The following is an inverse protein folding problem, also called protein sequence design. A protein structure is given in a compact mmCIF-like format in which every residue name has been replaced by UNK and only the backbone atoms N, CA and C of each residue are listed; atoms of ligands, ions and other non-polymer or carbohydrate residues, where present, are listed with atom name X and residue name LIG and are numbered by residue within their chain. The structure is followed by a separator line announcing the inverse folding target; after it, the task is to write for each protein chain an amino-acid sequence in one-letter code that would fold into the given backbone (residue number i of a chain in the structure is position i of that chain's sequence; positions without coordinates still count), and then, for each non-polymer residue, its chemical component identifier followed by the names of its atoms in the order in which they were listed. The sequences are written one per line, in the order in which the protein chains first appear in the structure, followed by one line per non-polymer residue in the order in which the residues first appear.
data_IF_111133705872
#
_entry.id   IF_111133705872
#
_cell.length_a   1.000
_cell.length_b   1.000
_cell.length_c   1.000
_cell.angle_alpha   90.00
_cell.angle_beta   90.00
_cell.angle_gamma   90.00
#
_symmetry.space_group_name_H-M   'P 1'
#
loop_
_entity.id
_entity.type
_entity.pdbx_description
1 polymer ?
#
# COMPACT_ATOMS: atom_id res chain seq x y z
N UNK A 1 7.09 13.02 56.70
CA UNK A 1 7.48 13.54 55.19
C UNK A 1 7.04 11.36 54.62
N UNK A 2 6.64 11.35 54.20
CA UNK A 2 5.97 9.75 53.22
C UNK A 2 6.71 9.77 52.26
N UNK A 3 7.67 9.33 51.92
CA UNK A 3 8.17 8.51 50.31
C UNK A 3 7.50 8.16 49.70
N UNK A 4 7.29 8.71 48.18
CA UNK A 4 6.39 7.54 47.59
C UNK A 4 6.92 6.55 47.06
N UNK A 5 6.28 5.61 47.47
CA UNK A 5 6.92 4.23 46.29
C UNK A 5 6.24 4.22 45.02
N UNK A 6 7.80 3.60 44.70
CA UNK A 6 7.95 3.41 42.98
C UNK A 6 7.05 2.13 42.63
N UNK A 7 6.08 2.52 41.62
CA UNK A 7 4.67 1.45 41.17
C UNK A 7 5.63 0.98 39.95
N UNK A 8 6.39 -0.17 40.33
CA UNK A 8 6.88 -1.02 39.20
C UNK A 8 5.77 -1.54 38.31
N UNK A 9 5.48 -1.42 36.98
CA UNK A 9 4.59 -1.91 35.54
C UNK A 9 4.85 -3.23 35.76
N UNK A 10 4.24 -3.72 35.62
CA UNK A 10 4.43 -5.50 35.32
C UNK A 10 5.03 -5.35 34.30
N UNK A 11 6.15 -5.52 33.52
CA UNK A 11 6.90 -5.51 32.28
C UNK A 11 5.85 -7.22 31.97
N UNK A 12 5.67 -7.12 30.43
CA UNK A 12 5.29 -8.16 29.68
C UNK A 12 6.47 -8.99 29.21
N UNK A 13 6.34 -10.22 29.92
CA UNK A 13 7.52 -11.05 29.56
C UNK A 13 7.71 -11.21 28.22
N UNK A 14 8.72 -11.26 27.61
CA UNK A 14 9.30 -11.44 26.34
C UNK A 14 9.05 -12.45 25.69
N UNK A 15 8.32 -12.31 24.38
CA UNK A 15 7.77 -13.65 23.50
C UNK A 15 8.11 -13.34 22.12
N UNK A 16 8.81 -14.29 21.37
CA UNK A 16 8.78 -14.11 19.99
C UNK A 16 7.95 -15.32 19.48
N UNK A 17 6.94 -14.91 18.75
CA UNK A 17 6.40 -15.89 17.73
C UNK A 17 5.70 -15.50 16.60
N UNK A 18 6.66 -16.79 15.51
CA UNK A 18 6.43 -16.23 14.17
C UNK A 18 6.95 -17.44 13.63
N UNK A 19 6.56 -17.48 12.17
CA UNK A 19 6.96 -18.65 10.92
C UNK A 19 8.37 -18.62 10.93
N UNK A 20 8.63 -17.01 10.51
CA UNK A 20 9.93 -16.54 9.97
C UNK A 20 10.51 -15.67 10.57
N UNK A 21 11.70 -15.77 10.37
CA UNK A 21 12.88 -15.02 11.43
C UNK A 21 13.60 -14.18 10.51
N UNK A 22 14.30 -12.81 11.04
CA UNK A 22 15.15 -12.12 10.00
C UNK A 22 16.05 -12.18 11.73
N UNK A 23 17.53 -12.37 11.49
CA UNK A 23 18.51 -12.32 12.29
C UNK A 23 19.70 -11.26 11.88
N UNK A 24 20.09 -10.19 13.14
CA UNK A 24 21.45 -9.37 12.80
C UNK A 24 21.94 -9.67 13.43
N UNK A 25 23.33 -9.80 13.31
CA UNK A 25 24.36 -10.37 14.57
C UNK A 25 25.46 -8.99 14.54
N UNK A 26 24.94 -7.90 15.32
CA UNK A 26 26.16 -7.07 14.86
C UNK A 26 27.34 -7.22 15.49
N UNK A 27 28.83 -6.25 14.61
CA UNK A 27 29.65 -6.96 15.19
C UNK A 27 30.54 -8.14 15.55
N UNK A 28 29.73 -9.43 14.05
CA UNK A 28 30.25 -10.62 15.15
C UNK A 28 31.17 -10.83 13.30
N UNK A 29 32.44 -11.29 14.16
CA UNK A 29 33.79 -11.91 13.06
C UNK A 29 33.07 -13.89 13.02
N UNK A 30 32.12 -14.26 13.38
CA UNK A 30 32.26 -15.32 13.14
C UNK A 30 32.22 -15.82 11.35
N UNK A 31 32.49 -17.27 11.52
CA UNK A 31 32.39 -17.65 9.86
C UNK A 31 30.87 -18.08 9.89
N UNK A 32 30.31 -17.46 8.42
CA UNK A 32 29.24 -17.66 8.18
C UNK A 32 28.72 -19.19 8.34
N UNK A 33 29.27 -20.12 7.70
CA UNK A 33 29.34 -21.58 7.73
C UNK A 33 29.17 -22.12 9.36
N UNK A 34 30.05 -21.41 10.16
CA UNK A 34 30.18 -22.13 11.94
C UNK A 34 28.65 -21.32 12.16
N UNK A 35 28.33 -20.42 12.04
CA UNK A 35 26.64 -19.70 12.07
C UNK A 35 25.81 -20.58 11.64
N UNK A 36 25.43 -20.92 10.46
CA UNK A 36 24.45 -21.79 9.59
C UNK A 36 24.86 -22.87 10.58
N UNK A 37 25.50 -23.80 10.56
CA UNK A 37 26.02 -25.13 11.02
C UNK A 37 25.35 -24.98 12.79
N UNK A 38 25.05 -23.80 13.35
CA UNK A 38 25.04 -23.84 14.92
C UNK A 38 23.33 -23.58 14.62
N UNK A 39 23.14 -22.76 13.48
CA UNK A 39 21.49 -22.19 13.56
C UNK A 39 20.78 -23.28 12.69
N UNK A 40 21.12 -24.43 12.10
CA UNK A 40 20.73 -26.04 11.73
C UNK A 40 20.59 -26.57 12.65
N UNK A 41 21.39 -27.15 13.56
CA UNK A 41 21.24 -28.12 14.77
C UNK A 41 20.34 -27.23 16.01
N UNK A 42 20.43 -26.15 15.45
CA UNK A 42 19.51 -25.52 16.96
C UNK A 42 17.89 -25.62 16.50
N UNK A 43 17.40 -25.34 15.51
CA UNK A 43 16.21 -24.84 14.69
C UNK A 43 15.87 -26.79 13.94
N UNK A 44 16.56 -27.92 14.12
CA UNK A 44 16.34 -29.02 14.04
C UNK A 44 14.90 -29.65 14.62
N UNK A 45 13.89 -29.34 15.76
CA UNK A 45 13.04 -29.60 15.85
C UNK A 45 12.05 -28.59 15.32
N UNK A 46 12.10 -27.61 14.46
CA UNK A 46 11.22 -26.88 14.09
C UNK A 46 10.90 -26.98 12.33
N UNK A 47 11.90 -28.17 12.12
CA UNK A 47 12.11 -28.12 9.98
C UNK A 47 12.37 -27.06 9.66
N UNK A 48 13.80 -26.58 9.77
CA UNK A 48 14.46 -25.40 9.30
C UNK A 48 14.11 -25.50 7.47
N UNK A 49 13.79 -25.27 6.33
CA UNK A 49 13.53 -25.27 5.20
C UNK A 49 14.13 -24.52 4.31
N UNK A 50 14.57 -23.36 5.07
CA UNK A 50 15.46 -22.42 4.14
C UNK A 50 16.29 -21.29 5.58
N UNK A 51 17.52 -21.55 5.23
CA UNK A 51 18.42 -20.62 6.33
C UNK A 51 19.56 -20.13 5.30
N UNK A 52 20.33 -18.76 4.45
CA UNK A 52 21.48 -18.22 3.89
C UNK A 52 21.69 -17.26 5.35
N UNK A 53 22.70 -17.52 5.23
CA UNK A 53 23.68 -16.37 6.19
C UNK A 53 24.26 -15.53 5.10
N UNK A 54 24.51 -14.53 5.72
CA UNK A 54 25.48 -13.28 4.78
C UNK A 54 26.26 -12.48 5.68
N UNK A 55 27.52 -12.49 5.11
CA UNK A 55 28.35 -11.69 5.55
C UNK A 55 28.39 -10.28 5.05
N UNK A 56 28.34 -9.06 6.04
CA UNK A 56 28.04 -7.88 5.39
C UNK A 56 29.17 -7.23 6.30
N UNK A 57 30.10 -6.54 5.51
CA UNK A 57 31.17 -5.70 5.58
C UNK A 57 30.25 -4.07 6.50
N UNK A 58 30.33 -3.79 7.03
CA UNK A 58 29.54 -2.20 7.39
C UNK A 58 31.04 -1.16 7.13
N UNK A 59 30.39 0.31 6.83
CA UNK A 59 31.22 0.99 6.44
C UNK A 59 32.38 1.65 7.36
N UNK A 60 31.68 0.93 9.23
CA UNK A 60 32.65 1.68 10.06
C UNK A 60 34.00 0.31 10.31
N UNK A 61 33.97 -0.79 9.44
CA UNK A 61 35.08 -1.94 9.47
C UNK A 61 34.74 -2.90 10.03
N UNK A 62 33.34 -3.03 10.92
CA UNK A 62 32.92 -4.31 11.51
C UNK A 62 32.25 -4.96 10.82
N UNK A 63 32.34 -5.94 11.21
CA UNK A 63 31.64 -7.36 10.11
C UNK A 63 30.25 -7.99 10.86
N UNK A 64 29.34 -7.73 10.21
CA UNK A 64 27.33 -7.81 10.59
C UNK A 64 27.54 -9.99 10.06
N UNK A 65 26.82 -10.28 10.49
CA UNK A 65 26.18 -11.49 9.87
C UNK A 65 24.43 -11.20 9.52
N UNK A 66 23.99 -11.56 8.85
CA UNK A 66 22.58 -11.54 8.04
C UNK A 66 22.00 -12.43 8.04
N UNK A 67 21.01 -13.12 8.86
CA UNK A 67 20.27 -14.87 8.48
C UNK A 67 18.86 -14.32 8.52
N UNK A 68 18.58 -15.10 7.24
CA UNK A 68 16.82 -15.37 6.79
C UNK A 68 16.96 -16.90 7.56
N UNK A 69 15.97 -17.27 8.23
CA UNK A 69 15.49 -18.47 8.57
C UNK A 69 13.72 -18.82 8.27
N UNK A 70 13.54 -19.66 7.31
CA UNK A 70 12.55 -20.46 7.14
C UNK A 70 12.41 -21.66 7.75
N UNK A 71 11.07 -21.95 8.51
CA UNK A 71 11.02 -23.12 9.17
C UNK A 71 9.64 -23.22 8.81
N UNK A 72 9.16 -24.96 8.84
CA UNK A 72 8.15 -25.04 8.43
C UNK A 72 7.12 -25.06 9.76
N UNK A 73 7.21 -25.35 10.88
CA UNK A 73 7.11 -24.77 12.10
C UNK A 73 6.92 -23.74 12.75
N UNK A 74 6.26 -23.26 13.54
CA UNK A 74 6.11 -22.16 14.00
C UNK A 74 7.34 -21.91 14.98
N UNK A 75 7.88 -21.16 15.14
CA UNK A 75 8.79 -20.79 16.30
C UNK A 75 8.05 -19.57 17.30
N UNK A 76 8.27 -20.37 18.75
CA UNK A 76 7.31 -19.76 19.83
C UNK A 76 8.35 -20.23 21.14
N UNK A 77 8.95 -18.75 21.69
CA UNK A 77 10.18 -18.95 22.59
C UNK A 77 9.93 -17.89 23.52
N UNK A 78 10.13 -17.48 24.35
CA UNK A 78 10.06 -16.63 25.81
C UNK A 78 11.90 -15.81 26.05
N UNK A 79 12.15 -16.80 25.39
CA UNK A 79 14.20 -16.30 25.94
C UNK A 79 14.75 -15.18 24.62
N UNK A 80 14.76 -13.97 25.36
CA UNK A 80 15.24 -13.83 23.99
C UNK A 80 16.72 -14.15 23.43
N UNK A 81 17.33 -14.83 24.48
CA UNK A 81 18.88 -15.44 24.21
C UNK A 81 19.04 -16.48 23.46
N UNK A 82 17.69 -16.88 22.57
CA UNK A 82 17.29 -18.12 21.99
C UNK A 82 18.21 -18.34 20.97
N UNK A 83 18.97 -17.36 20.39
CA UNK A 83 20.04 -17.23 19.41
C UNK A 83 21.38 -17.19 19.43
N UNK A 84 21.61 -16.61 21.18
CA UNK A 84 22.86 -16.23 21.17
C UNK A 84 24.07 -17.40 20.76
N UNK A 85 24.96 -17.21 20.51
CA UNK A 85 26.16 -17.87 19.96
C UNK A 85 27.50 -17.30 20.58
N UNK A 86 28.22 -18.06 21.09
CA UNK A 86 29.50 -17.46 21.26
C UNK A 86 29.88 -16.28 22.05
N UNK A 87 28.61 -15.66 23.10
CA UNK A 87 28.48 -14.45 23.31
C UNK A 87 27.78 -13.35 22.33
N UNK A 88 27.30 -13.76 21.05
CA UNK A 88 26.96 -12.65 20.16
C UNK A 88 25.35 -12.42 20.48
N UNK A 89 24.94 -11.93 19.99
CA UNK A 89 23.37 -11.52 20.66
C UNK A 89 22.78 -11.22 19.34
N UNK A 90 21.78 -11.85 18.63
CA UNK A 90 21.04 -11.10 17.18
C UNK A 90 19.75 -10.00 17.54
N UNK A 91 19.71 -9.31 17.03
CA UNK A 91 18.73 -8.72 16.85
C UNK A 91 17.25 -9.01 15.76
N UNK A 92 16.49 -10.04 16.58
CA UNK A 92 15.59 -11.28 16.47
C UNK A 92 14.51 -10.22 15.73
N UNK A 93 14.17 -10.10 14.74
CA UNK A 93 12.83 -9.75 13.75
C UNK A 93 11.98 -10.71 13.00
N UNK A 94 10.80 -10.50 12.75
CA UNK A 94 9.82 -11.62 11.77
C UNK A 94 10.17 -10.67 10.72
N UNK A 95 9.99 -12.12 9.80
CA UNK A 95 10.04 -11.22 8.42
C UNK A 95 8.94 -11.59 7.69
N UNK A 96 8.88 -10.05 7.77
CA UNK A 96 7.52 -9.51 7.16
C UNK A 96 7.32 -9.94 5.61
N UNK A 97 8.45 -9.57 5.01
CA UNK A 97 8.67 -10.17 3.17
C UNK A 97 9.52 -10.95 3.28
N UNK A 98 9.48 -12.29 3.11
CA UNK A 98 10.42 -13.43 2.76
C UNK A 98 11.05 -13.42 1.81
N UNK A 99 10.36 -12.87 0.45
CA UNK A 99 11.53 -12.24 -1.04
C UNK A 99 12.35 -11.18 -0.82
N UNK A 100 12.06 -9.59 0.31
CA UNK A 100 12.67 -8.67 0.35
C UNK A 100 13.85 -8.83 1.09
N UNK A 101 13.84 -9.54 2.00
CA UNK A 101 14.73 -10.10 3.39
C UNK A 101 15.74 -11.32 2.48
N UNK A 102 15.27 -11.92 1.65
CA UNK A 102 16.00 -12.62 0.72
C UNK A 102 16.77 -12.13 0.01
N UNK A 103 16.21 -11.33 -0.87
CA UNK A 103 16.61 -10.88 -1.43
C UNK A 103 18.17 -9.35 -1.00
N UNK A 104 17.59 -8.97 0.31
CA UNK A 104 18.57 -8.45 0.77
C UNK A 104 19.76 -9.28 1.66
N UNK A 105 19.77 -10.20 2.04
CA UNK A 105 21.00 -11.01 2.61
C UNK A 105 21.37 -11.85 1.59
N UNK A 106 21.19 -12.07 0.57
CA UNK A 106 21.41 -12.60 -1.13
C UNK A 106 22.33 -11.87 -2.35
N UNK A 107 22.18 -10.28 -1.81
CA UNK A 107 22.60 -9.37 -2.67
C UNK A 107 23.69 -9.23 -3.15
N UNK A 108 24.84 -9.24 -2.09
CA UNK A 108 26.57 -9.65 -1.96
C UNK A 108 26.98 -10.55 -2.53
N UNK A 109 26.18 -12.00 -3.10
CA UNK A 109 26.73 -12.97 -3.29
C UNK A 109 27.38 -13.85 -2.39
N UNK A 110 28.22 -13.29 -1.50
CA UNK A 110 28.62 -13.64 -0.56
C UNK A 110 28.30 -14.40 0.57
N UNK A 111 27.27 -15.67 0.58
CA UNK A 111 26.34 -16.35 1.56
C UNK A 111 27.06 -17.65 1.42
N UNK A 112 26.97 -18.31 3.00
CA UNK A 112 26.26 -19.81 2.68
C UNK A 112 25.14 -20.22 3.04
N UNK A 113 24.51 -21.34 2.91
CA UNK A 113 23.35 -21.37 2.67
C UNK A 113 22.68 -22.92 3.22
N UNK A 114 21.57 -23.50 3.44
CA UNK A 114 21.03 -24.74 3.69
C UNK A 114 19.41 -24.85 3.45
N UNK A 115 19.18 -26.01 3.01
CA UNK A 115 17.92 -26.18 2.21
C UNK A 115 17.55 -25.53 0.79
N UNK A 116 16.36 -25.56 0.26
CA UNK A 116 15.69 -24.68 -1.08
C UNK A 116 15.69 -23.31 -0.57
N UNK A 117 15.77 -22.37 -1.96
CA UNK A 117 15.60 -21.20 -1.76
C UNK A 117 14.23 -20.83 -1.89
N UNK A 118 13.49 -20.09 -1.47
CA UNK A 118 11.76 -19.69 -1.34
C UNK A 118 11.33 -19.10 -2.64
N UNK A 119 10.38 -20.20 -2.93
CA UNK A 119 10.22 -19.61 -4.71
C UNK A 119 9.55 -18.76 -4.98
N UNK A 120 9.70 -17.36 -5.51
CA UNK A 120 9.28 -16.29 -5.62
C UNK A 120 7.32 -16.61 -5.81
N UNK A 121 7.10 -16.23 -4.86
CA UNK A 121 5.18 -16.04 -5.25
C UNK A 121 5.16 -16.34 -6.95
N UNK A 122 4.58 -17.16 -7.43
CA UNK A 122 4.26 -17.37 -9.25
C UNK A 122 3.24 -16.60 -9.62
N UNK A 123 2.09 -16.27 -8.38
CA UNK A 123 1.04 -15.54 -8.80
C UNK A 123 1.31 -14.83 -7.50
N UNK A 124 1.73 -13.25 -7.57
CA UNK A 124 1.76 -11.84 -6.70
C UNK A 124 0.13 -11.57 -7.06
N UNK A 125 -0.87 -12.02 -6.00
CA UNK A 125 -1.75 -11.48 -5.77
C UNK A 125 -1.61 -9.66 -6.16
N UNK A 126 -2.26 -9.13 -7.10
CA UNK A 126 -1.88 -7.75 -7.32
C UNK A 126 -2.57 -6.58 -6.13
N UNK A 127 -1.92 -6.37 -5.08
CA UNK A 127 -2.51 -5.09 -4.56
C UNK A 127 -3.74 -4.44 -4.95
N UNK A 128 -4.37 -4.28 -3.74
CA UNK A 128 -5.88 -4.26 -4.26
C UNK A 128 -6.09 -2.89 -4.89
N UNK A 129 -5.11 -1.95 -4.23
CA UNK A 129 -4.91 -0.18 -4.21
C UNK A 129 -3.84 -0.31 -5.87
N UNK A 130 -3.12 -1.05 -6.28
CA UNK A 130 -2.65 -1.17 -7.92
C UNK A 130 -3.64 -1.72 -8.83
N UNK A 131 -4.16 -2.61 -8.54
CA UNK A 131 -5.59 -2.68 -9.09
C UNK A 131 -6.33 -2.01 -9.67
N UNK A 132 -7.01 -0.91 -8.46
CA UNK A 132 -8.27 -0.01 -8.55
C UNK A 132 -7.28 1.13 -9.06
N UNK A 133 -6.21 1.22 -8.90
CA UNK A 133 -5.08 2.10 -10.02
C UNK A 133 -5.23 2.07 -11.45
N UNK A 134 -5.21 0.74 -11.64
CA UNK A 134 -5.29 0.04 -13.41
C UNK A 134 -6.83 0.55 -13.71
N UNK A 135 -7.52 0.22 -12.88
CA UNK A 135 -9.14 0.61 -13.21
C UNK A 135 -9.13 1.70 -13.97
N UNK A 136 -8.83 2.76 -12.75
CA UNK A 136 -9.25 4.43 -12.99
C UNK A 136 -8.28 4.62 -14.30
N UNK A 137 -7.25 4.32 -14.68
CA UNK A 137 -6.41 4.41 -15.92
C UNK A 137 -7.34 4.22 -17.18
N UNK A 138 -7.69 2.98 -16.96
CA UNK A 138 -7.76 2.45 -18.12
C UNK A 138 -9.26 2.58 -18.71
N UNK A 139 -10.62 2.84 -17.49
CA UNK A 139 -11.69 3.51 -17.86
C UNK A 139 -12.17 4.99 -17.97
N UNK A 140 -12.77 4.67 -18.83
CA UNK A 140 -13.27 6.43 -19.71
C UNK A 140 -14.52 7.39 -19.27
N UNK A 141 -15.46 6.18 -18.59
CA UNK A 141 -17.28 6.13 -18.25
C UNK A 141 -17.44 5.61 -17.01
N UNK A 142 -18.59 5.96 -16.51
CA UNK A 142 -18.79 5.66 -15.22
C UNK A 142 -19.46 4.24 -15.22
N UNK A 143 -20.28 3.77 -16.89
CA UNK A 143 -20.16 2.21 -16.41
C UNK A 143 -19.05 1.40 -16.47
N UNK A 144 -18.45 1.63 -17.61
CA UNK A 144 -17.08 0.52 -17.61
C UNK A 144 -16.24 0.83 -16.46
N UNK A 145 -16.35 1.65 -15.57
CA UNK A 145 -15.40 1.70 -14.25
C UNK A 145 -16.49 0.63 -13.37
N UNK A 146 -17.53 1.41 -13.42
CA UNK A 146 -18.57 -0.09 -12.41
C UNK A 146 -18.31 -1.42 -12.94
N UNK A 147 -18.39 -1.80 -13.99
CA UNK A 147 -18.51 -2.89 -14.80
C UNK A 147 -17.07 -3.64 -14.27
N UNK A 148 -15.78 -2.93 -14.55
CA UNK A 148 -14.60 -3.87 -14.16
C UNK A 148 -15.08 -4.24 -12.84
N UNK A 149 -15.20 -2.97 -11.71
CA UNK A 149 -14.99 -3.46 -10.65
C UNK A 149 -15.49 -4.64 -10.34
N UNK A 150 -16.93 -4.71 -10.84
CA UNK A 150 -18.01 -6.02 -10.52
C UNK A 150 -17.33 -7.59 -11.01
N UNK A 151 -16.59 -6.85 -11.83
CA UNK A 151 -15.79 -8.20 -12.53
C UNK A 151 -14.48 -8.39 -11.55
N UNK A 152 -13.58 -7.89 -11.57
CA UNK A 152 -12.31 -7.90 -10.69
C UNK A 152 -12.60 -7.70 -9.00
N UNK A 153 -13.94 -7.35 -8.62
CA UNK A 153 -13.69 -7.40 -6.92
C UNK A 153 -15.38 -7.60 -6.54
N UNK A 154 -16.07 -8.72 -6.64
CA UNK A 154 -17.54 -8.88 -7.16
C UNK A 154 -18.00 -9.28 -5.46
N UNK A 155 -17.31 -9.54 -4.51
CA UNK A 155 -17.44 -9.08 -3.21
C UNK A 155 -17.73 -7.66 -2.69
N UNK A 156 -17.27 -6.82 -2.85
CA UNK A 156 -16.50 -5.40 -2.44
C UNK A 156 -17.79 -4.53 -3.17
N UNK A 157 -17.99 -5.14 -4.64
CA UNK A 157 -19.02 -4.91 -5.21
C UNK A 157 -20.38 -4.74 -4.62
N UNK A 158 -20.53 -5.99 -4.19
CA UNK A 158 -22.17 -6.21 -3.68
C UNK A 158 -21.94 -5.37 -2.27
N UNK A 159 -21.01 -5.39 -1.45
CA UNK A 159 -20.91 -4.77 0.00
C UNK A 159 -20.77 -3.11 -0.11
N UNK A 160 -20.10 -2.71 -1.12
CA UNK A 160 -19.76 -1.39 -1.68
C UNK A 160 -20.09 -0.77 -2.81
N UNK A 161 -21.49 -0.89 -3.40
CA UNK A 161 -21.88 -0.72 -4.31
C UNK A 161 -22.26 0.98 -4.40
N UNK A 162 -22.68 1.63 -3.18
CA UNK A 162 -22.75 2.87 -3.72
C UNK A 162 -21.54 3.39 -3.44
N UNK A 163 -20.50 3.55 -2.63
CA UNK A 163 -19.10 4.37 -2.77
C UNK A 163 -18.77 3.95 -3.71
N UNK A 164 -18.74 3.13 -4.78
CA UNK A 164 -18.44 2.92 -6.06
C UNK A 164 -19.04 3.67 -7.26
N UNK A 165 -20.50 3.99 -6.99
CA UNK A 165 -21.35 4.58 -7.99
C UNK A 165 -20.81 6.18 -7.90
N UNK A 166 -20.73 6.35 -6.30
CA UNK A 166 -20.29 8.14 -6.04
C UNK A 166 -18.66 8.24 -6.29
N UNK A 167 -17.99 7.31 -6.46
CA UNK A 167 -16.82 7.90 -6.57
C UNK A 167 -16.49 7.51 -8.04
N UNK A 168 -17.41 7.23 -9.28
CA UNK A 168 -17.68 6.81 -10.29
C UNK A 168 -18.26 8.03 -11.01
N UNK A 169 -19.50 9.02 -9.64
CA UNK A 169 -19.72 9.98 -10.62
C UNK A 169 -19.12 11.16 -10.50
N UNK A 170 -18.09 11.53 -9.04
CA UNK A 170 -17.07 12.00 -8.62
C UNK A 170 -15.38 12.17 -9.91
N UNK A 171 -15.36 11.35 -10.10
CA UNK A 171 -14.58 10.78 -11.59
C UNK A 171 -14.88 11.28 -12.75
N UNK A 172 -16.23 10.81 -13.32
CA UNK A 172 -16.74 10.73 -14.94
C UNK A 172 -17.77 11.64 -14.51
N UNK A 173 -18.01 13.22 -14.39
CA UNK A 173 -18.82 13.88 -14.29
C UNK A 173 -19.62 14.18 -15.09
N UNK A 174 -20.74 13.99 -15.27
CA UNK A 174 -21.79 13.96 -16.86
C UNK A 174 -21.97 15.69 -16.72
N UNK A 175 -22.10 16.01 -17.75
CA UNK A 175 -22.15 17.46 -18.53
C UNK A 175 -23.53 17.81 -17.61
N UNK A 176 -23.39 18.93 -17.12
CA UNK A 176 -24.83 19.31 -16.28
C UNK A 176 -25.70 19.57 -17.67
N UNK A 177 -27.04 19.28 -17.86
CA UNK A 177 -27.84 19.37 -18.94
C UNK A 177 -27.69 20.63 -19.05
N UNK A 178 -27.88 21.25 -20.06
CA UNK A 178 -28.24 23.07 -20.34
C UNK A 178 -29.60 22.98 -19.59
N UNK A 179 -30.29 24.25 -18.92
CA UNK A 179 -31.23 24.48 -18.56
C UNK A 179 -32.54 25.02 -20.01
N UNK A 180 -33.25 24.05 -20.22
CA UNK A 180 -34.21 23.90 -20.61
C UNK A 180 -35.52 24.69 -20.08
N UNK A 181 -35.84 25.80 -20.39
CA UNK A 181 -37.48 26.22 -19.58
C UNK A 181 -38.35 25.19 -19.62
N UNK A 182 -38.78 25.69 -19.24
CA UNK A 182 -40.59 24.70 -19.18
C UNK A 182 -41.48 24.82 -19.88
N UNK A 183 -41.61 26.54 -19.86
CA UNK A 183 -42.38 26.99 -20.80
C UNK A 183 -41.45 27.89 -21.63
N UNK A 184 -41.81 27.50 -23.06
CA UNK A 184 -41.69 28.53 -24.55
C UNK A 184 -42.39 29.76 -24.27
N UNK A 185 -41.77 30.50 -24.95
CA UNK A 185 -42.69 32.20 -25.50
C UNK A 185 -44.17 31.58 -25.82
N UNK A 186 -44.51 30.71 -26.50
CA UNK A 186 -45.51 30.19 -27.27
C UNK A 186 -46.21 29.60 -26.52
N UNK A 187 -46.18 29.26 -24.80
CA UNK A 187 -46.82 28.89 -24.07
C UNK A 187 -48.08 30.57 -23.45
N UNK A 188 -47.28 31.09 -23.70
CA UNK A 188 -47.53 32.36 -23.01
C UNK A 188 -48.74 33.13 -24.14
N UNK A 189 -50.31 33.35 -23.86
CA UNK A 189 -50.93 34.21 -24.55
C UNK A 189 -50.44 35.80 -23.80
N UNK A 190 -49.59 36.28 -24.48
CA UNK A 190 -49.97 37.78 -24.02
C UNK A 190 -50.88 39.25 -24.91
N UNK A 191 -51.60 39.88 -23.88
CA UNK A 191 -52.36 40.50 -24.53
C UNK A 191 -51.43 40.99 -25.43
N UNK A 192 -52.02 42.12 -26.02
CA UNK A 192 -51.53 42.97 -27.52
C UNK A 192 -50.74 44.70 -26.55
N UNK A 193 -51.86 44.49 -25.44
CA UNK A 193 -51.62 45.88 -24.59
C UNK A 193 -49.98 45.80 -24.11
N UNK A 194 -50.16 44.64 -23.43
CA UNK A 194 -48.29 44.20 -22.63
C UNK A 194 -47.25 44.25 -23.68
N UNK A 195 -47.67 43.68 -25.28
CA UNK A 195 -46.48 43.65 -25.86
C UNK A 195 -46.19 44.74 -26.53
N UNK A 196 -46.86 45.59 -26.76
CA UNK A 196 -47.12 47.03 -27.27
C UNK A 196 -46.27 47.81 -25.89
N UNK A 197 -46.57 47.68 -24.95
CA UNK A 197 -45.84 48.30 -23.81
C UNK A 197 -44.39 48.13 -23.85
N UNK A 198 -44.35 46.36 -23.60
CA UNK A 198 -43.09 45.69 -23.91
C UNK A 198 -42.54 46.59 -25.01
N UNK A 199 -42.40 46.63 -26.11
CA UNK A 199 -41.48 47.30 -26.98
C UNK A 199 -41.03 48.01 -26.99
N UNK A 200 -42.18 49.23 -26.53
CA UNK A 200 -42.03 50.79 -26.50
C UNK A 200 -41.31 50.81 -24.55
N UNK A 201 -41.04 50.39 -23.98
CA UNK A 201 -40.05 50.34 -22.90
C UNK A 201 -39.14 49.65 -22.40
N UNK A 202 -38.98 48.38 -23.24
CA UNK A 202 -37.92 47.04 -22.96
C UNK A 202 -37.45 47.02 -24.30
N UNK A 203 -36.23 47.78 -24.11
CA UNK A 203 -35.28 47.84 -25.88
C UNK A 203 -34.77 46.47 -25.54
N UNK A 204 -34.74 45.86 -26.56
CA UNK A 204 -34.10 44.63 -27.07
C UNK A 204 -32.35 45.45 -27.46
N UNK A 205 -32.00 45.43 -26.40
CA UNK A 205 -30.02 45.99 -27.17
C UNK A 205 -29.54 44.97 -27.83
N UNK A 206 -29.95 45.35 -29.00
CA UNK A 206 -29.24 44.21 -30.45
C UNK A 206 -27.28 44.83 -30.23
N UNK A 207 -26.99 44.34 -29.37
CA UNK A 207 -25.69 44.19 -29.39
C UNK A 207 -25.40 42.61 -29.96
N UNK A 208 -25.00 42.49 -31.36
CA UNK A 208 -24.26 41.88 -31.87
C UNK A 208 -22.90 42.31 -31.52
N UNK A 209 -22.10 41.76 -31.06
CA UNK A 209 -21.00 41.70 -30.89
C UNK A 209 -19.92 42.06 -32.43
N UNK A 210 -19.89 43.30 -32.73
CA UNK A 210 -18.66 43.26 -34.10
C UNK A 210 -17.26 43.65 -33.46
N UNK A 211 -16.42 42.25 -33.17
CA UNK A 211 -15.02 43.27 -32.57
C UNK A 211 -14.79 43.72 -33.94
N UNK A 212 -14.12 44.41 -34.45
CA UNK A 212 -12.57 45.15 -34.91
C UNK A 212 -12.27 46.42 -34.79
N UNK A 213 -10.94 46.59 -34.65
CA UNK A 213 -9.85 47.87 -35.00
C UNK A 213 -10.89 49.49 -35.19
N UNK A 214 -9.57 49.92 -34.05
CA UNK A 214 -8.30 50.67 -34.21
C UNK A 214 -8.76 52.36 -35.09
N UNK A 215 -8.14 53.45 -34.19
CA UNK A 215 -7.62 54.31 -34.66
C UNK A 215 -7.73 55.68 -34.67
N UNK A 216 -7.24 56.30 -33.84
CA UNK A 216 -6.92 58.00 -33.60
C UNK A 216 -7.84 58.83 -33.60
N UNK A 217 -7.48 59.92 -32.67
CA UNK A 217 -6.51 60.63 -32.31
C UNK A 217 -7.06 61.18 -30.64
#
# INVERSE_FOLDING_TARGET
MSSPESSSTPSRPYRFSCKHAFLTYPQCPLLPEYLLSHLVNLLANLNPTYIPVAQESHDDGNLHLHVLILTERKMDFRSPRHFDVDGYHPNIQPARSIQDVYQYVTKGGNYKEYGEPPKPNQNPTPKKNCTFRTIIRECNTKQEYLDKIKKVFPYEWATKLRYFEYSGEAQFPEPKPEYKPIYTPSDFQVPPELQDWVNANIFTDGTVMKVSSGSIL
#
